data_IF_514531547796
#
_entry.id   IF_514531547796
#
_cell.length_a   1.000
_cell.length_b   1.000
_cell.length_c   1.000
_cell.angle_alpha   90.00
_cell.angle_beta   90.00
_cell.angle_gamma   90.00
#
_symmetry.space_group_name_H-M   'P 1'
#
loop_
_entity.id
_entity.type
_entity.pdbx_description
1 polymer ?
#
# COMPACT_ATOMS: atom_id res chain seq x y z
N UNK A 1 -6.64 -4.81 9.73
CA UNK A 1 -7.01 -3.49 9.95
C UNK A 1 -7.70 -3.48 11.84
N UNK A 2 -8.91 -4.69 12.10
CA UNK A 2 -9.39 -4.69 13.05
C UNK A 2 -8.12 -5.05 14.49
N UNK A 3 -7.17 -6.14 13.74
CA UNK A 3 -6.57 -6.69 14.57
C UNK A 3 -5.47 -5.94 15.37
N UNK A 4 -5.05 -4.81 14.37
CA UNK A 4 -3.87 -4.06 14.81
C UNK A 4 -4.46 -2.95 15.25
N UNK A 5 -5.69 -2.14 15.47
CA UNK A 5 -6.69 -1.70 16.41
C UNK A 5 -6.78 -2.53 17.54
N UNK A 6 -6.87 -3.61 17.73
CA UNK A 6 -6.68 -4.22 19.59
C UNK A 6 -5.04 -3.80 19.96
N UNK A 7 -4.77 -4.30 19.28
CA UNK A 7 -3.22 -4.67 19.34
C UNK A 7 -3.05 -2.89 20.14
N UNK A 8 -2.94 -1.92 19.16
CA UNK A 8 -2.88 -0.87 19.90
C UNK A 8 -3.48 -0.42 20.23
N UNK A 9 -4.54 -0.32 20.64
CA UNK A 9 -5.32 -0.41 21.96
C UNK A 9 -5.23 -0.36 23.02
N UNK A 10 -4.39 -1.57 23.46
CA UNK A 10 -4.04 -2.69 24.00
C UNK A 10 -2.33 -1.67 24.78
N UNK A 11 -1.65 -0.84 24.13
CA UNK A 11 -0.45 -0.76 24.57
C UNK A 11 -0.54 0.41 25.37
N UNK A 12 1.07 0.28 26.22
CA UNK A 12 0.97 1.00 27.35
C UNK A 12 0.82 2.96 27.61
N UNK A 13 1.15 3.05 26.14
CA UNK A 13 1.03 4.48 25.53
C UNK A 13 -0.73 4.61 25.73
N UNK A 14 -1.80 4.06 25.33
CA UNK A 14 -3.01 3.96 25.48
C UNK A 14 -3.16 4.36 26.58
N UNK A 15 -2.70 3.47 27.59
CA UNK A 15 -3.15 3.59 29.06
C UNK A 15 -2.65 4.65 29.84
N UNK A 16 -1.81 5.14 29.37
CA UNK A 16 -1.38 6.50 29.77
C UNK A 16 -1.99 7.53 29.64
N UNK A 17 -2.54 7.44 28.06
CA UNK A 17 -3.13 8.65 27.30
C UNK A 17 -4.70 8.66 28.27
N UNK A 18 -5.59 7.34 28.52
CA UNK A 18 -6.53 7.31 29.69
C UNK A 18 -6.23 7.80 30.63
N UNK A 19 -5.40 7.63 31.15
CA UNK A 19 -4.92 7.72 32.51
C UNK A 19 -4.48 9.94 32.87
N UNK A 20 -4.94 10.28 31.34
CA UNK A 20 -4.41 11.66 31.47
C UNK A 20 -5.63 12.01 31.48
N UNK A 21 -6.65 11.27 30.95
CA UNK A 21 -8.47 11.81 31.10
C UNK A 21 -8.28 12.08 29.36
N UNK A 22 -7.24 11.83 28.54
CA UNK A 22 -7.71 11.28 26.97
C UNK A 22 -9.26 11.37 26.79
N UNK A 23 -10.16 11.80 25.77
CA UNK A 23 -11.32 11.34 25.83
C UNK A 23 -11.66 10.39 25.02
N UNK A 24 -12.31 9.30 24.47
CA UNK A 24 -12.48 7.85 24.01
C UNK A 24 -12.53 8.29 22.18
N UNK A 25 -13.23 9.43 22.02
CA UNK A 25 -13.10 10.00 20.16
C UNK A 25 -11.47 10.10 20.13
N UNK A 26 -10.92 11.02 21.13
CA UNK A 26 -9.01 11.55 20.70
C UNK A 26 -8.59 10.49 20.99
N UNK A 27 -8.18 9.17 21.72
CA UNK A 27 -7.73 7.93 21.76
C UNK A 27 -7.41 7.31 20.57
N UNK A 28 -8.79 7.05 20.02
CA UNK A 28 -9.44 5.97 19.06
C UNK A 28 -8.70 7.05 17.42
N UNK A 29 -9.08 8.10 17.80
CA UNK A 29 -8.82 8.99 16.04
C UNK A 29 -7.27 9.51 16.36
N UNK A 30 -6.81 9.60 16.92
CA UNK A 30 -5.57 10.80 17.24
C UNK A 30 -4.53 9.68 17.84
N UNK A 31 -4.66 8.80 18.13
CA UNK A 31 -3.51 8.20 19.27
C UNK A 31 -3.47 6.36 18.53
N UNK A 32 -4.54 5.84 18.44
CA UNK A 32 -5.14 4.58 18.09
C UNK A 32 -4.87 4.30 16.70
N UNK A 33 -6.13 5.22 15.73
CA UNK A 33 -5.94 4.92 14.37
C UNK A 33 -4.63 4.99 13.51
N UNK A 34 -4.11 6.28 14.23
CA UNK A 34 -2.82 6.69 13.23
C UNK A 34 -1.69 5.55 13.05
N UNK A 35 -1.58 5.09 14.24
CA UNK A 35 -0.46 4.12 14.72
C UNK A 35 -0.84 2.76 14.03
N UNK A 36 -2.30 1.83 14.35
CA UNK A 36 -2.41 1.18 13.55
C UNK A 36 -2.33 1.08 11.48
N UNK A 37 -2.70 2.66 11.38
CA UNK A 37 -2.64 2.05 10.04
C UNK A 37 -1.48 1.75 9.52
N UNK A 38 0.00 2.39 9.98
CA UNK A 38 1.36 1.96 9.56
C UNK A 38 1.43 0.63 9.14
N UNK A 39 0.82 -0.59 9.76
CA UNK A 39 0.88 -1.91 8.90
C UNK A 39 0.42 -1.72 7.46
N UNK A 40 -1.12 -1.14 7.63
CA UNK A 40 -1.81 -1.27 6.42
C UNK A 40 -0.94 -0.68 5.22
N UNK A 41 -0.55 0.60 5.33
CA UNK A 41 0.07 0.57 4.61
C UNK A 41 1.26 0.22 3.66
N UNK A 42 2.10 -0.53 4.46
CA UNK A 42 2.98 -1.12 4.33
C UNK A 42 2.52 -2.89 3.58
N UNK A 43 1.14 -3.22 4.05
CA UNK A 43 0.64 -4.28 3.22
C UNK A 43 -0.57 -3.48 1.66
N UNK A 44 -0.17 -2.41 1.68
CA UNK A 44 -1.46 -1.95 0.44
C UNK A 44 -0.26 -2.16 -0.74
N UNK A 45 1.09 -1.97 -0.79
CA UNK A 45 1.94 -1.51 -1.93
C UNK A 45 2.47 -3.35 -2.89
N UNK A 46 2.55 -4.31 -1.26
CA UNK A 46 2.37 -5.71 -1.83
C UNK A 46 1.48 -5.92 -2.67
N UNK A 47 -0.07 -5.44 -2.04
CA UNK A 47 -1.00 -5.92 -2.87
C UNK A 47 -1.99 -5.43 -3.93
N UNK A 48 -1.46 -3.85 -4.20
CA UNK A 48 -1.45 -3.53 -5.56
C UNK A 48 -0.93 -4.08 -6.55
N UNK A 49 0.63 -4.04 -6.27
CA UNK A 49 1.25 -4.88 -7.33
C UNK A 49 0.59 -6.23 -7.67
N UNK A 50 0.12 -7.17 -6.80
CA UNK A 50 -0.18 -8.36 -6.91
C UNK A 50 -1.15 -7.86 -7.80
N UNK A 51 -1.91 -7.07 -7.40
CA UNK A 51 -3.72 -6.56 -8.19
C UNK A 51 -3.30 -6.52 -9.64
N UNK A 52 -2.32 -5.54 -10.06
CA UNK A 52 -2.01 -5.22 -11.69
C UNK A 52 -0.86 -6.78 -12.00
N UNK A 53 -0.32 -7.59 -11.65
CA UNK A 53 0.29 -8.89 -11.70
C UNK A 53 -0.35 -9.83 -12.16
N UNK A 54 -1.50 -10.10 -11.08
CA UNK A 54 -2.93 -11.18 -11.06
C UNK A 54 -4.13 -10.73 -11.92
N UNK A 55 -4.47 -9.54 -12.57
CA UNK A 55 -5.39 -9.20 -13.08
C UNK A 55 -5.29 -10.04 -14.58
N UNK A 56 -4.04 -10.71 -15.07
CA UNK A 56 -3.93 -11.66 -16.07
C UNK A 56 -5.46 -12.90 -15.85
N UNK A 57 -4.91 -13.23 -14.40
CA UNK A 57 -6.10 -14.95 -14.17
C UNK A 57 -7.56 -13.96 -14.52
N UNK A 58 -8.15 -12.65 -13.92
CA UNK A 58 -9.43 -12.34 -13.77
C UNK A 58 -10.05 -11.80 -15.19
N UNK A 59 -8.77 -11.28 -16.10
CA UNK A 59 -9.33 -10.54 -17.76
C UNK A 59 -8.96 -12.02 -18.42
N UNK A 60 -8.86 -13.47 -18.34
CA UNK A 60 -8.74 -14.87 -19.13
C UNK A 60 -10.23 -14.65 -18.31
N UNK A 61 -10.48 -15.35 -17.35
CA UNK A 61 -12.01 -15.50 -17.06
C UNK A 61 -13.00 -14.87 -17.92
N UNK A 62 -13.05 -13.44 -17.55
CA UNK A 62 -13.88 -12.56 -17.63
C UNK A 62 -14.01 -12.48 -19.81
N UNK A 63 -13.13 -12.55 -20.44
CA UNK A 63 -12.73 -12.48 -21.49
C UNK A 63 -12.37 -11.27 -21.84
N UNK A 64 -12.27 -10.08 -20.50
CA UNK A 64 -11.78 -8.67 -20.93
C UNK A 64 -10.14 -8.54 -21.42
N UNK A 65 -10.79 -7.68 -22.68
CA UNK A 65 -9.20 -7.53 -23.41
C UNK A 65 -7.94 -7.02 -22.52
N UNK A 66 -7.20 -7.55 -21.77
CA UNK A 66 -6.66 -6.39 -20.83
C UNK A 66 -4.92 -6.16 -21.35
N UNK A 67 -4.43 -5.55 -20.96
CA UNK A 67 -2.65 -5.30 -21.02
C UNK A 67 -2.32 -6.75 -20.61
N UNK A 68 -2.31 -7.27 -19.86
CA UNK A 68 -1.74 -8.44 -19.21
C UNK A 68 -2.06 -9.65 -20.35
N UNK A 69 -3.34 -9.85 -21.01
CA UNK A 69 -3.45 -10.60 -21.75
C UNK A 69 -2.71 -10.68 -23.08
N UNK A 70 -2.40 -9.27 -23.64
CA UNK A 70 -1.68 -8.85 -24.44
C UNK A 70 -0.22 -9.45 -24.72
N UNK A 71 0.19 -9.08 -22.92
CA UNK A 71 1.57 -9.40 -22.90
C UNK A 71 2.01 -10.50 -23.30
N UNK A 72 1.03 -11.94 -22.68
CA UNK A 72 1.15 -13.65 -23.19
C UNK A 72 1.02 -13.53 -24.30
N UNK A 73 -0.06 -12.93 -24.95
CA UNK A 73 -0.04 -13.07 -26.36
C UNK A 73 1.26 -13.15 -27.00
N UNK A 74 1.74 -11.09 -27.01
CA UNK A 74 2.74 -10.84 -27.55
C UNK A 74 4.25 -11.89 -27.85
N UNK A 75 4.26 -12.75 -26.35
CA UNK A 75 5.28 -13.64 -26.25
C UNK A 75 5.16 -14.78 -26.98
N UNK A 76 3.44 -15.62 -27.19
CA UNK A 76 3.33 -16.60 -27.91
C UNK A 76 3.80 -16.13 -29.45
N UNK A 77 3.67 -15.03 -30.31
CA UNK A 77 3.57 -14.24 -31.19
C UNK A 77 5.16 -13.84 -31.95
N UNK A 78 6.17 -13.79 -30.51
CA UNK A 78 7.47 -13.60 -30.93
C UNK A 78 7.78 -11.91 -31.03
N UNK A 79 6.50 -10.80 -30.58
CA UNK A 79 6.08 -9.99 -30.83
C UNK A 79 7.18 -8.99 -29.58
N UNK A 80 8.60 -9.05 -29.84
CA UNK A 80 9.16 -8.36 -29.02
C UNK A 80 9.21 -6.24 -28.90
N UNK A 81 8.91 -5.90 -30.24
CA UNK A 81 8.78 -4.71 -29.36
C UNK A 81 7.28 -4.31 -28.68
N UNK A 82 5.96 -5.30 -29.34
CA UNK A 82 5.00 -5.12 -27.89
C UNK A 82 5.24 -5.69 -26.56
N UNK A 83 6.10 -6.95 -26.49
CA UNK A 83 6.76 -7.13 -25.10
C UNK A 83 7.43 -6.39 -24.08
N UNK A 84 8.31 -5.13 -24.93
CA UNK A 84 9.51 -4.27 -24.58
C UNK A 84 8.32 -3.18 -23.96
N UNK A 85 7.16 -2.56 -24.58
CA UNK A 85 6.55 -1.69 -24.32
C UNK A 85 5.88 -2.25 -23.40
N UNK A 86 4.61 -3.36 -23.56
CA UNK A 86 4.13 -3.62 -22.00
C UNK A 86 4.69 -3.26 -20.96
N UNK A 87 6.09 -4.41 -20.85
CA UNK A 87 7.12 -4.38 -19.79
C UNK A 87 7.97 -3.05 -19.47
N UNK A 88 7.57 -1.79 -20.07
CA UNK A 88 8.61 -0.71 -19.65
C UNK A 88 6.73 0.42 -18.56
N UNK A 89 5.89 0.15 -19.40
CA UNK A 89 4.72 0.47 -18.66
C UNK A 89 4.44 0.04 -17.48
N UNK A 90 4.21 -1.17 -17.23
CA UNK A 90 4.07 -2.11 -16.02
C UNK A 90 5.21 -1.41 -14.85
N UNK A 91 6.54 -1.38 -15.41
CA UNK A 91 7.60 -0.67 -14.78
C UNK A 91 7.25 0.65 -14.36
N UNK A 92 6.99 1.59 -14.90
CA UNK A 92 6.53 2.86 -14.82
C UNK A 92 4.94 3.10 -13.37
N UNK A 93 4.39 1.70 -14.31
CA UNK A 93 2.72 2.29 -13.09
C UNK A 93 3.48 1.32 -11.80
N UNK A 94 4.12 0.52 -11.94
CA UNK A 94 4.73 -0.01 -10.65
C UNK A 94 5.74 0.58 -9.83
N UNK A 95 7.04 1.84 -10.66
CA UNK A 95 7.43 2.58 -9.92
C UNK A 95 6.46 3.82 -9.00
N UNK A 96 5.49 4.39 -9.78
CA UNK A 96 4.51 5.10 -9.68
C UNK A 96 3.04 4.43 -8.20
N UNK A 97 2.68 3.47 -8.25
CA UNK A 97 2.38 2.84 -7.00
C UNK A 97 3.19 2.76 -6.13
N UNK A 98 4.66 2.58 -6.03
CA UNK A 98 5.69 3.04 -5.21
C UNK A 98 5.97 3.84 -4.31
N UNK A 99 6.04 4.83 -5.03
CA UNK A 99 6.05 6.14 -4.99
C UNK A 99 4.99 7.18 -4.43
N UNK A 100 3.42 6.40 -4.56
CA UNK A 100 2.31 6.59 -4.35
C UNK A 100 2.59 6.30 -2.51
N UNK A 101 2.83 5.14 -2.17
CA UNK A 101 2.67 4.68 -0.83
C UNK A 101 4.10 5.10 -0.09
N UNK A 102 4.97 5.33 -0.22
CA UNK A 102 6.06 6.03 -0.07
C UNK A 102 5.62 7.38 0.05
N UNK A 103 4.89 8.42 -0.17
CA UNK A 103 4.36 9.76 -0.25
C UNK A 103 3.30 8.93 0.93
N UNK A 104 2.37 8.17 1.11
CA UNK A 104 1.29 7.77 2.02
C UNK A 104 1.82 7.83 3.30
N UNK A 105 3.52 7.06 3.76
CA UNK A 105 4.37 6.31 4.67
C UNK A 105 4.91 7.92 5.39
N UNK A 106 5.04 8.80 4.77
CA UNK A 106 5.44 10.44 4.73
C UNK A 106 4.42 11.04 6.11
N UNK A 107 2.79 10.89 5.12
CA UNK A 107 1.99 11.96 5.75
C UNK A 107 1.70 10.96 7.18
N UNK A 108 1.49 9.50 6.93
CA UNK A 108 0.77 8.84 7.74
C UNK A 108 1.43 8.41 9.25
N UNK A 109 3.21 8.46 9.02
CA UNK A 109 3.99 8.33 10.10
C UNK A 109 4.70 9.55 10.71
N UNK A 110 4.39 10.40 11.04
CA UNK A 110 5.04 11.73 11.90
C UNK A 110 6.38 11.77 12.58
N UNK A 111 7.05 9.94 12.74
CA UNK A 111 8.54 9.46 13.04
C UNK A 111 9.19 9.98 12.05
N UNK A 112 9.08 9.69 11.00
CA UNK A 112 9.92 9.89 9.40
C UNK A 112 10.51 10.84 9.85
N UNK A 113 9.47 12.18 9.85
CA UNK A 113 9.18 13.91 10.15
C UNK A 113 10.47 14.18 11.24
N UNK A 114 10.70 13.24 12.12
CA UNK A 114 11.05 13.65 13.83
C UNK A 114 12.99 12.90 13.26
N UNK A 115 12.94 12.16 12.02
CA UNK A 115 14.90 11.87 11.90
C UNK A 115 14.96 13.07 10.77
N UNK A 116 14.35 13.56 9.81
CA UNK A 116 14.66 14.72 9.04
C UNK A 116 15.44 16.08 9.88
N UNK A 117 16.25 16.19 10.09
CA UNK A 117 16.91 17.40 10.68
C UNK A 117 16.84 18.08 12.25
N UNK A 118 17.47 17.43 12.74
CA UNK A 118 18.12 18.65 14.01
C UNK A 118 19.33 18.42 14.08
N UNK A 119 20.43 19.26 12.77
CA UNK A 119 21.62 19.29 13.31
C UNK A 119 21.67 21.09 13.17
#
# INVERSE_FOLDING_TARGET
MRTEMIEVLGSDYITLAKAKGASFFEIAFKHALRNAMIPLVTVLGPLAISLMTGSLVIEKIFAIPGLGEQFVKSITVNDYPVIMGTTILFAALFVVIILVVDILYGIIDPRIRLSGGNK
#
